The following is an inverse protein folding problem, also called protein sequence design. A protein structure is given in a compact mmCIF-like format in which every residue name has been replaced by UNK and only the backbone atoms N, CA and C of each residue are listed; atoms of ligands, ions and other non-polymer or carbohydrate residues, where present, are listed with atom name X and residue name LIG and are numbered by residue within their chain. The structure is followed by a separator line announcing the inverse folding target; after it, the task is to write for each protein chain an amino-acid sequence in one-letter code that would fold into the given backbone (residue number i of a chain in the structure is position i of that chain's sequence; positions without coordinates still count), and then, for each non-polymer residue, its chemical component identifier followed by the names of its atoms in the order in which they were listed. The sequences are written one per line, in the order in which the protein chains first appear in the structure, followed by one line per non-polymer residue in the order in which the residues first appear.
data_IF_565568144970
#
_entry.id   IF_565568144970
#
_cell.length_a   1.000
_cell.length_b   1.000
_cell.length_c   1.000
_cell.angle_alpha   90.00
_cell.angle_beta   90.00
_cell.angle_gamma   90.00
#
_symmetry.space_group_name_H-M   'P 1'
#
loop_
_entity.id
_entity.type
_entity.pdbx_description
1 polymer ?
#
# COMPACT_ATOMS: atom_id res chain seq x y z
N UNK A 1 39.42 -11.49 12.87
CA UNK A 1 38.37 -11.39 11.48
C UNK A 1 37.23 -11.54 11.98
N UNK A 2 36.27 -10.71 12.24
CA UNK A 2 34.57 -11.63 12.18
C UNK A 2 34.42 -12.08 10.49
N UNK A 3 33.54 -12.89 10.59
CA UNK A 3 32.90 -13.49 9.87
C UNK A 3 31.46 -12.94 9.78
N UNK A 4 31.00 -11.81 9.73
CA UNK A 4 29.82 -11.42 9.23
C UNK A 4 29.40 -11.41 7.83
N UNK A 5 30.11 -12.00 7.09
CA UNK A 5 29.84 -12.09 5.74
C UNK A 5 28.79 -12.83 5.33
N UNK A 6 28.51 -13.88 5.78
CA UNK A 6 27.06 -14.82 5.41
C UNK A 6 25.86 -14.65 5.62
N UNK A 7 25.29 -13.99 6.56
CA UNK A 7 23.99 -13.07 6.56
C UNK A 7 23.44 -12.20 5.67
N UNK A 8 24.60 -11.18 5.04
CA UNK A 8 24.28 -10.22 3.90
C UNK A 8 23.86 -10.92 2.70
N UNK A 9 24.62 -11.96 2.51
CA UNK A 9 24.50 -12.56 1.25
C UNK A 9 23.08 -13.64 1.19
N UNK A 10 22.47 -13.61 1.99
CA UNK A 10 21.49 -14.60 2.21
C UNK A 10 20.17 -13.53 1.77
N UNK A 11 20.09 -12.74 2.74
CA UNK A 11 18.73 -11.68 2.58
C UNK A 11 19.01 -11.19 1.03
N UNK A 12 20.07 -10.73 0.58
CA UNK A 12 20.15 -9.95 -0.74
C UNK A 12 19.80 -11.47 -1.45
N UNK A 13 20.03 -12.54 -1.54
CA UNK A 13 19.62 -13.23 -2.39
C UNK A 13 18.69 -13.94 -2.14
N UNK A 14 17.76 -13.85 -1.18
CA UNK A 14 16.37 -14.08 -1.21
C UNK A 14 15.53 -13.08 -1.42
N UNK A 15 15.81 -11.81 -1.43
CA UNK A 15 15.21 -10.90 -2.12
C UNK A 15 15.63 -10.62 -3.77
N UNK A 16 16.56 -11.20 -3.94
CA UNK A 16 16.65 -11.42 -5.93
C UNK A 16 15.67 -12.40 -6.04
N UNK A 17 15.23 -13.39 -5.54
CA UNK A 17 14.64 -14.57 -5.67
C UNK A 17 13.21 -14.53 -6.16
N UNK A 18 12.88 -13.86 -4.51
CA UNK A 18 11.30 -13.59 -4.76
C UNK A 18 11.34 -12.25 -5.82
N UNK A 19 12.23 -11.39 -6.28
CA UNK A 19 11.90 -10.75 -7.25
C UNK A 19 11.64 -11.28 -8.58
N UNK A 20 12.63 -12.14 -8.73
CA UNK A 20 12.64 -13.07 -10.14
C UNK A 20 11.62 -13.75 -9.91
N UNK A 21 11.08 -14.74 -9.02
CA UNK A 21 9.94 -15.40 -9.21
C UNK A 21 8.46 -14.81 -8.94
N UNK A 22 8.29 -13.56 -9.06
CA UNK A 22 6.84 -12.91 -8.59
C UNK A 22 6.85 -11.64 -9.67
N UNK A 23 8.03 -11.04 -10.43
CA UNK A 23 7.95 -9.34 -10.85
C UNK A 23 7.05 -9.65 -12.28
N UNK A 24 6.67 -10.46 -12.56
CA UNK A 24 5.50 -10.94 -13.63
C UNK A 24 4.26 -11.73 -13.44
N UNK A 25 3.95 -11.64 -12.19
CA UNK A 25 2.71 -12.28 -11.73
C UNK A 25 1.73 -11.18 -11.93
N UNK A 26 0.59 -11.22 -12.93
CA UNK A 26 -0.30 -10.92 -13.21
C UNK A 26 -1.49 -10.68 -12.56
N UNK A 27 -1.22 -12.07 -11.64
CA UNK A 27 -2.23 -12.65 -10.84
C UNK A 27 -2.24 -11.70 -9.50
N UNK A 28 -3.84 -11.53 -8.57
CA UNK A 28 -3.87 -10.58 -8.06
C UNK A 28 -2.89 -10.99 -6.45
N UNK A 29 -3.62 -12.52 -6.56
CA UNK A 29 -3.14 -13.40 -4.88
C UNK A 29 -1.91 -13.43 -5.12
N UNK A 30 -1.19 -13.43 -6.06
CA UNK A 30 -0.30 -13.37 -6.27
C UNK A 30 1.39 -12.52 -5.95
N UNK A 31 0.45 -11.25 -6.52
CA UNK A 31 1.06 -10.35 -5.68
C UNK A 31 1.50 -9.46 -4.22
N UNK A 32 -0.26 -10.27 -3.57
CA UNK A 32 -0.43 -9.89 -2.24
C UNK A 32 0.51 -11.18 -1.38
N UNK A 33 0.87 -12.35 -2.02
CA UNK A 33 1.42 -13.24 -0.94
C UNK A 33 3.41 -12.52 -1.64
N UNK A 34 3.44 -11.66 -2.76
CA UNK A 34 4.85 -11.21 -2.59
C UNK A 34 5.32 -10.13 -1.46
N UNK A 35 4.04 -9.30 -1.76
CA UNK A 35 4.50 -8.43 -0.54
C UNK A 35 4.77 -8.67 0.89
N UNK A 36 3.40 -9.99 1.31
CA UNK A 36 3.80 -10.65 2.94
C UNK A 36 5.10 -11.10 2.75
N UNK A 37 5.65 -11.70 1.61
CA UNK A 37 6.72 -12.52 1.80
C UNK A 37 7.99 -11.42 1.75
N UNK A 38 7.82 -10.23 1.40
CA UNK A 38 8.63 -9.12 1.57
C UNK A 38 8.74 -8.51 2.94
N UNK A 39 7.49 -8.03 3.39
CA UNK A 39 7.30 -7.91 4.71
C UNK A 39 7.68 -8.72 5.97
N UNK A 40 7.66 -10.32 5.69
CA UNK A 40 8.00 -10.97 6.53
C UNK A 40 10.22 -11.20 6.21
N UNK A 41 10.57 -11.27 4.81
CA UNK A 41 11.31 -10.93 5.15
C UNK A 41 12.27 -9.85 5.43
N UNK A 42 11.86 -8.60 5.76
CA UNK A 42 12.16 -7.29 5.97
C UNK A 42 12.13 -7.49 7.95
N UNK A 43 11.43 -8.37 8.31
CA UNK A 43 10.93 -8.09 9.56
C UNK A 43 12.63 -9.85 9.93
N UNK A 44 12.88 -10.46 9.28
CA UNK A 44 13.84 -11.16 9.39
C UNK A 44 15.16 -10.65 9.29
N UNK A 45 15.17 -9.61 8.46
CA UNK A 45 16.30 -8.81 8.24
C UNK A 45 16.68 -7.82 9.64
N UNK A 46 15.44 -7.58 9.94
CA UNK A 46 15.65 -6.48 11.36
C UNK A 46 16.12 -7.06 12.13
N UNK A 47 15.27 -8.57 12.66
CA UNK A 47 15.65 -9.46 13.60
C UNK A 47 16.78 -9.75 13.94
N UNK A 48 17.71 -9.94 12.53
CA UNK A 48 19.07 -10.31 12.35
C UNK A 48 20.15 -9.19 12.94
N UNK A 49 19.66 -7.97 12.54
CA UNK A 49 20.37 -6.93 12.63
C UNK A 49 21.84 -6.77 11.21
N UNK A 50 20.44 -7.02 9.97
CA UNK A 50 21.16 -6.82 8.68
C UNK A 50 21.78 -5.51 8.54
N UNK A 51 22.46 -4.67 7.94
CA UNK A 51 22.90 -3.84 7.33
C UNK A 51 21.90 -2.99 6.88
N UNK A 52 22.07 -1.70 7.30
CA UNK A 52 20.71 -0.89 7.20
C UNK A 52 20.37 -0.51 5.33
N UNK A 53 21.83 -0.83 4.45
CA UNK A 53 21.72 -1.15 3.15
C UNK A 53 20.94 -1.94 2.54
N UNK A 54 20.92 -3.32 3.20
CA UNK A 54 20.32 -4.12 2.66
C UNK A 54 18.59 -3.99 3.46
N UNK A 55 18.52 -3.22 4.73
CA UNK A 55 16.50 -3.10 4.75
C UNK A 55 16.66 -2.12 4.32
N UNK A 56 17.41 -1.03 3.77
CA UNK A 56 17.03 0.02 2.93
C UNK A 56 16.33 -0.49 1.69
N UNK A 57 17.28 -1.56 0.84
CA UNK A 57 16.73 -2.51 -0.62
C UNK A 57 15.49 -3.05 -0.24
N UNK A 58 15.11 -3.94 0.80
CA UNK A 58 13.87 -4.61 1.13
C UNK A 58 12.73 -3.59 1.50
N UNK A 59 13.38 -2.46 1.94
CA UNK A 59 11.67 -1.64 2.00
C UNK A 59 11.51 -0.72 0.97
N UNK A 60 12.33 0.14 0.14
CA UNK A 60 11.82 0.34 -1.71
C UNK A 60 11.79 -0.73 -2.25
N UNK A 61 11.71 -2.14 -2.06
CA UNK A 61 11.06 -3.30 -3.22
C UNK A 61 10.15 -3.24 -2.67
N UNK A 62 9.39 -3.39 -1.51
CA UNK A 62 8.07 -3.61 -0.63
C UNK A 62 7.18 -2.60 -0.65
N UNK A 63 7.67 -0.95 -0.75
CA UNK A 63 7.09 -0.06 -1.42
C UNK A 63 6.75 0.07 -2.78
N UNK A 64 7.66 -0.78 -3.90
CA UNK A 64 7.10 -0.81 -4.99
C UNK A 64 5.99 -1.88 -5.26
N UNK A 65 6.31 -2.77 -4.67
CA UNK A 65 5.22 -4.18 -4.49
C UNK A 65 3.92 -3.67 -4.20
N UNK A 66 3.76 -2.87 -3.22
CA UNK A 66 2.98 -1.99 -2.60
C UNK A 66 1.93 -1.33 -3.36
N UNK A 67 2.51 -0.45 -4.12
CA UNK A 67 1.87 0.20 -6.00
C UNK A 67 1.47 -0.89 -6.65
N UNK A 68 2.64 -1.77 -6.86
CA UNK A 68 1.44 -3.02 -7.74
C UNK A 68 0.49 -3.77 -7.39
N UNK A 69 0.32 -3.68 -5.99
CA UNK A 69 -1.13 -4.31 -5.34
C UNK A 69 -1.90 -3.21 -5.46
N UNK A 70 -1.56 -1.72 -5.03
CA UNK A 70 -2.93 -1.18 -5.11
C UNK A 70 -3.52 -0.61 -6.44
N UNK A 71 -2.65 -0.13 -6.90
CA UNK A 71 -2.85 -0.02 -8.57
C UNK A 71 -3.74 -0.79 -9.62
N UNK A 72 -4.12 -1.91 -9.39
CA UNK A 72 -5.14 -2.58 -10.09
C UNK A 72 -6.45 -2.56 -8.61
N UNK A 73 -6.61 -2.29 -7.90
CA UNK A 73 -7.52 -1.82 -6.91
C UNK A 73 -8.93 -1.43 -8.20
N UNK A 74 -9.65 -1.76 -8.73
CA UNK A 74 -10.65 -1.36 -9.30
C UNK A 74 -11.02 -0.10 -8.47
N UNK A 75 -10.52 1.53 -9.12
CA UNK A 75 -11.55 2.28 -8.15
C UNK A 75 -12.70 2.61 -8.88
N UNK A 76 -13.86 2.72 -7.76
CA UNK A 76 -14.81 2.51 -8.05
C UNK A 76 -15.30 4.00 -8.73
N UNK A 77 -15.08 4.00 -9.97
CA UNK A 77 -15.41 5.04 -10.36
C UNK A 77 -17.01 5.13 -10.75
N UNK A 78 -17.35 5.60 -9.68
CA UNK A 78 -18.97 5.56 -8.72
C UNK A 78 -19.05 6.82 -10.48
N UNK A 79 -20.37 6.82 -11.31
CA UNK A 79 -21.40 7.20 -12.34
C UNK A 79 -21.05 8.80 -11.60
N UNK A 80 -20.53 9.84 -12.42
CA UNK A 80 -20.55 11.05 -12.35
C UNK A 80 -22.56 11.29 -11.89
N UNK A 81 -23.57 10.60 -12.59
CA UNK A 81 -24.46 11.05 -11.91
C UNK A 81 -24.88 11.05 -10.24
N UNK A 82 -24.19 9.77 -9.75
CA UNK A 82 -24.35 9.20 -8.78
C UNK A 82 -23.54 10.60 -7.68
N UNK A 83 -22.41 11.02 -8.03
CA UNK A 83 -21.54 12.12 -7.53
C UNK A 83 -22.25 13.12 -7.21
N UNK A 84 -22.74 13.84 -8.58
CA UNK A 84 -23.91 14.81 -8.63
C UNK A 84 -25.26 14.53 -7.93
N UNK A 85 -25.80 13.58 -7.87
CA UNK A 85 -26.91 13.63 -6.57
C UNK A 85 -26.82 13.48 -5.30
N UNK A 86 -25.35 13.09 -4.90
CA UNK A 86 -24.98 12.93 -3.44
C UNK A 86 -24.85 14.75 -2.94
N UNK A 87 -24.22 15.22 -4.24
CA UNK A 87 -24.00 16.84 -3.72
C UNK A 87 -25.05 17.61 -3.68
N UNK A 88 -25.98 17.11 -4.77
CA UNK A 88 -27.23 18.01 -4.49
C UNK A 88 -28.12 18.10 -3.08
N UNK A 89 -27.84 16.21 -2.57
CA UNK A 89 -28.64 15.94 -1.49
C UNK A 89 -27.61 16.56 -0.05
N UNK A 90 -26.57 17.18 -0.23
CA UNK A 90 -25.78 17.80 0.97
C UNK A 90 -26.09 19.06 0.32
N UNK A 91 -25.73 20.17 -0.60
CA UNK A 91 -26.83 20.93 -0.58
C UNK A 91 -27.99 21.77 -0.23
N UNK A 92 -28.79 20.57 -0.65
CA UNK A 92 -30.46 20.67 -0.07
C UNK A 92 -30.19 20.44 1.34
N UNK A 93 -29.59 19.53 2.18
CA UNK A 93 -29.49 19.99 3.42
C UNK A 93 -28.91 20.87 4.35
N UNK A 94 -27.71 21.32 3.24
CA UNK A 94 -27.18 22.90 4.17
C UNK A 94 -28.42 24.21 3.89
N UNK A 95 -28.61 24.00 2.92
CA UNK A 95 -30.46 24.73 2.62
C UNK A 95 -31.24 25.00 3.81
N UNK A 96 -31.65 23.97 4.25
CA UNK A 96 -32.57 23.62 5.38
C UNK A 96 -31.84 23.78 6.78
N UNK A 97 -30.97 23.06 6.74
CA UNK A 97 -30.13 23.56 8.31
C UNK A 97 -29.60 25.28 8.12
N UNK A 98 -29.83 26.28 7.19
CA UNK A 98 -29.88 27.36 6.93
C UNK A 98 -30.71 28.16 7.58
N UNK A 99 -31.93 27.85 6.48
CA UNK A 99 -33.43 28.18 6.61
C UNK A 99 -33.79 28.38 8.50
N UNK A 100 -33.47 26.94 8.88
CA UNK A 100 -33.93 26.52 10.44
C UNK A 100 -33.23 27.44 11.33
N UNK A 101 -31.83 28.15 10.70
CA UNK A 101 -31.07 28.96 11.76
C UNK A 101 -31.41 30.24 11.52
N UNK A 102 -32.16 30.67 10.33
CA UNK A 102 -32.94 31.98 10.34
C UNK A 102 -34.44 32.21 11.34
N UNK A 103 -34.97 31.22 11.34
CA UNK A 103 -36.15 30.93 12.05
C UNK A 103 -36.05 30.93 13.35
N UNK A 104 -35.14 30.58 14.00
CA UNK A 104 -34.51 30.72 15.47
C UNK A 104 -33.99 32.21 16.24
N UNK A 105 -33.89 33.02 15.02
CA UNK A 105 -33.48 34.32 15.30
C UNK A 105 -34.98 35.40 15.42
N UNK A 106 -35.98 35.38 15.67
CA UNK A 106 -36.98 36.09 15.53
C UNK A 106 -37.80 36.17 16.90
#
# INVERSE_FOLDING_TARGET
MRSDQPVRCSFEGELANLIASKQFSRDLDGRYALFDALSDLERRAQGAGAPDLTLRKIAEIRFLAGILRESVRPFPIVPLRTVLRVRERIDARRAVSAEAADLDAV
#
